data_IF_734332411009
#
_entry.id   IF_734332411009
#
_cell.length_a   1.000
_cell.length_b   1.000
_cell.length_c   1.000
_cell.angle_alpha   90.00
_cell.angle_beta   90.00
_cell.angle_gamma   90.00
#
_symmetry.space_group_name_H-M   'P 1'
#
loop_
_entity.id
_entity.type
_entity.pdbx_description
1 polymer ?
#
# COMPACT_ATOMS: atom_id res chain seq x y z
N UNK A 1 -20.12 -22.41 -41.50
CA UNK A 1 -20.01 -21.51 -40.17
C UNK A 1 -19.55 -22.04 -39.03
N UNK A 2 -17.94 -21.18 -38.33
CA UNK A 2 -17.59 -21.60 -37.68
C UNK A 2 -18.02 -21.78 -36.39
N UNK A 3 -17.41 -22.36 -35.38
CA UNK A 3 -18.03 -22.88 -33.86
C UNK A 3 -17.11 -22.22 -33.19
N UNK A 4 -17.46 -21.58 -32.29
CA UNK A 4 -16.32 -20.87 -31.14
C UNK A 4 -16.58 -21.27 -30.01
N UNK A 5 -16.15 -22.22 -29.70
CA UNK A 5 -16.23 -22.81 -28.16
C UNK A 5 -15.01 -21.99 -27.41
N UNK A 6 -15.40 -21.21 -26.82
CA UNK A 6 -14.65 -20.34 -25.91
C UNK A 6 -14.24 -21.71 -24.49
N UNK A 7 -12.90 -22.75 -24.67
CA UNK A 7 -12.06 -23.03 -23.86
C UNK A 7 -11.37 -22.90 -22.84
N UNK A 8 -11.95 -22.40 -22.05
CA UNK A 8 -11.44 -21.97 -20.20
C UNK A 8 -10.51 -22.80 -19.68
N UNK A 9 -8.93 -22.38 -20.06
CA UNK A 9 -8.24 -23.48 -19.29
C UNK A 9 -8.02 -22.68 -18.06
N UNK A 10 -8.26 -23.89 -16.95
CA UNK A 10 -8.17 -23.36 -15.65
C UNK A 10 -6.45 -24.17 -15.26
N UNK A 11 -5.69 -23.50 -15.19
CA UNK A 11 -4.46 -23.64 -15.12
C UNK A 11 -4.74 -23.68 -13.52
N UNK A 12 -4.53 -24.38 -12.52
CA UNK A 12 -4.62 -25.06 -11.39
C UNK A 12 -2.74 -25.04 -11.53
N UNK A 13 -2.32 -24.13 -10.72
CA UNK A 13 -0.31 -24.59 -10.67
C UNK A 13 -0.78 -25.31 -8.96
N UNK A 14 -0.49 -26.91 -9.42
CA UNK A 14 -0.37 -27.75 -8.81
C UNK A 14 1.32 -26.75 -7.58
N UNK A 15 1.20 -26.85 -6.32
CA UNK A 15 2.81 -26.60 -5.51
C UNK A 15 3.30 -27.99 -5.67
N UNK A 16 4.33 -27.77 -6.71
CA UNK A 16 5.73 -28.70 -7.09
C UNK A 16 7.05 -27.83 -6.74
N UNK A 17 7.34 -28.20 -5.79
CA UNK A 17 8.82 -27.69 -5.15
C UNK A 17 9.79 -27.80 -5.83
N UNK A 18 10.60 -26.33 -6.13
CA UNK A 18 12.13 -26.36 -7.02
C UNK A 18 12.00 -25.13 -7.29
N UNK A 19 12.68 -24.02 -6.80
CA UNK A 19 13.56 -22.92 -7.21
C UNK A 19 13.77 -21.63 -6.40
N UNK A 20 14.95 -21.35 -5.51
CA UNK A 20 15.24 -20.28 -4.76
C UNK A 20 15.16 -19.01 -6.37
N UNK A 21 13.97 -18.39 -6.78
CA UNK A 21 13.58 -17.42 -7.69
C UNK A 21 13.44 -16.36 -6.77
N UNK A 22 14.59 -15.44 -7.01
CA UNK A 22 14.29 -13.92 -6.99
C UNK A 22 12.90 -13.62 -6.08
N UNK A 23 13.23 -12.92 -5.12
CA UNK A 23 12.00 -11.96 -4.51
C UNK A 23 11.85 -11.20 -5.55
N UNK A 24 11.80 -10.72 -6.54
CA UNK A 24 11.16 -9.65 -7.32
C UNK A 24 9.86 -9.34 -6.65
N UNK A 25 10.20 -7.78 -5.99
CA UNK A 25 8.66 -7.44 -5.99
C UNK A 25 7.07 -7.80 -6.45
N UNK A 26 6.14 -8.46 -5.87
CA UNK A 26 5.32 -8.93 -7.11
C UNK A 26 4.24 -7.23 -7.01
N UNK A 27 4.59 -6.60 -8.35
CA UNK A 27 3.68 -5.41 -8.03
C UNK A 27 2.37 -5.79 -7.44
N UNK A 28 2.09 -4.33 -6.64
CA UNK A 28 0.71 -4.18 -5.84
C UNK A 28 -0.23 -4.55 -7.65
N UNK A 29 -1.59 -5.40 -6.86
CA UNK A 29 -1.99 -5.44 -7.95
C UNK A 29 -3.15 -4.77 -7.82
N UNK A 30 -3.11 -3.89 -6.59
CA UNK A 30 -4.37 -2.72 -6.46
C UNK A 30 -3.95 -1.63 -6.22
N UNK A 31 -3.90 -0.21 -6.68
CA UNK A 31 -3.63 0.44 -6.14
C UNK A 31 -4.94 1.22 -4.71
N UNK A 32 -4.25 1.74 -4.08
CA UNK A 32 -4.98 2.00 -2.22
C UNK A 32 -4.83 3.58 -2.47
N UNK A 33 -6.05 4.36 -2.30
CA UNK A 33 -6.39 5.36 -1.87
C UNK A 33 -6.48 5.36 -0.17
N UNK A 34 -4.98 6.41 -0.09
CA UNK A 34 -4.95 6.58 1.84
C UNK A 34 -5.25 7.92 1.84
N UNK A 35 -5.75 8.26 3.19
CA UNK A 35 -6.08 9.36 3.55
C UNK A 35 -5.28 9.61 5.12
N UNK A 36 -4.69 10.39 5.33
CA UNK A 36 -4.06 10.83 6.89
C UNK A 36 -4.41 11.80 7.30
N UNK A 37 -4.60 11.97 8.59
CA UNK A 37 -5.02 13.39 9.78
C UNK A 37 -4.01 13.68 10.46
N UNK A 38 -3.18 14.58 10.56
CA UNK A 38 -2.43 15.22 11.58
C UNK A 38 -3.20 16.00 12.26
N UNK A 39 -2.71 15.29 13.67
CA UNK A 39 -3.77 16.42 14.45
C UNK A 39 -3.71 17.31 14.88
N UNK A 40 -4.22 18.31 15.25
CA UNK A 40 -4.24 19.63 16.08
C UNK A 40 -3.42 20.89 17.10
N UNK A 41 -3.57 19.46 18.18
CA UNK A 41 -3.59 19.93 19.69
C UNK A 41 -2.25 18.07 19.93
N UNK A 42 -0.97 18.64 20.26
CA UNK A 42 -0.39 17.39 21.09
C UNK A 42 -0.81 17.33 22.63
N UNK A 43 -0.34 16.20 23.66
CA UNK A 43 -0.84 16.04 24.96
C UNK A 43 -0.54 17.21 25.78
N UNK A 44 -2.00 17.89 26.13
CA UNK A 44 -2.01 18.82 26.82
C UNK A 44 -1.78 20.06 25.84
N UNK A 45 -1.79 19.77 24.68
CA UNK A 45 -1.20 21.23 23.90
C UNK A 45 0.56 21.90 24.33
N UNK A 46 1.04 20.67 24.67
CA UNK A 46 2.66 21.05 25.39
C UNK A 46 3.53 19.85 24.03
N UNK A 47 2.60 19.14 23.15
CA UNK A 47 3.83 18.10 22.46
C UNK A 47 3.46 18.95 20.90
N UNK A 48 4.68 18.81 20.34
CA UNK A 48 5.32 19.22 18.97
C UNK A 48 4.03 18.07 18.10
N UNK A 49 3.82 18.61 16.76
CA UNK A 49 2.68 17.58 16.12
C UNK A 49 2.75 17.80 14.53
N UNK A 50 3.32 16.68 14.35
CA UNK A 50 3.40 16.82 12.24
C UNK A 50 5.17 15.94 12.40
N UNK A 51 5.63 15.85 11.20
CA UNK A 51 6.88 15.20 11.29
C UNK A 51 7.64 15.37 9.90
N UNK A 52 8.68 15.04 9.98
CA UNK A 52 9.78 15.25 9.08
C UNK A 52 10.07 14.15 8.69
N UNK A 53 9.93 12.89 9.63
CA UNK A 53 10.36 11.54 9.08
C UNK A 53 9.82 10.65 8.46
N UNK A 54 10.15 9.59 7.64
CA UNK A 54 9.93 8.81 7.03
C UNK A 54 8.42 7.98 7.50
N UNK A 55 7.44 8.17 6.94
CA UNK A 55 6.17 7.37 7.36
C UNK A 55 5.90 6.02 6.51
N UNK A 56 5.22 4.77 6.78
CA UNK A 56 5.38 3.33 6.28
C UNK A 56 3.74 3.27 7.09
N UNK A 57 3.23 2.32 5.82
CA UNK A 57 2.17 1.59 5.76
C UNK A 57 2.43 -0.22 6.10
N UNK A 58 1.78 -0.51 6.14
CA UNK A 58 1.64 -2.36 5.37
C UNK A 58 0.53 -2.72 5.41
N UNK A 59 -0.03 -3.37 4.56
CA UNK A 59 -1.13 -4.28 4.53
C UNK A 59 -0.94 -5.24 4.86
N UNK A 60 -2.04 -5.83 5.33
CA UNK A 60 -2.71 -7.49 5.76
C UNK A 60 -3.82 -7.82 5.53
N UNK A 61 -3.53 -8.52 4.66
CA UNK A 61 -4.56 -9.40 3.92
C UNK A 61 -5.56 -10.42 5.35
N UNK A 62 -6.83 -10.67 4.74
CA UNK A 62 -7.38 -11.74 5.56
C UNK A 62 -6.70 -12.95 6.09
N UNK A 63 -5.99 -13.55 5.52
CA UNK A 63 -5.33 -14.73 5.47
C UNK A 63 -3.96 -14.29 6.50
N UNK A 64 -3.64 -12.97 6.62
CA UNK A 64 -2.36 -12.96 7.69
C UNK A 64 -1.29 -12.36 6.73
N UNK A 65 -1.04 -12.92 5.42
CA UNK A 65 -0.15 -12.36 4.73
C UNK A 65 0.14 -10.61 4.56
N UNK A 66 1.29 -10.40 4.87
CA UNK A 66 1.60 -9.00 5.00
C UNK A 66 2.85 -8.56 3.65
N UNK A 67 2.36 -7.06 3.07
CA UNK A 67 2.95 -6.78 2.55
C UNK A 67 4.54 -6.14 2.75
N UNK A 68 5.20 -5.88 1.81
CA UNK A 68 6.26 -5.13 1.81
C UNK A 68 5.90 -4.03 2.57
N UNK A 69 6.65 -2.80 3.73
CA UNK A 69 6.80 -1.75 4.10
C UNK A 69 6.39 -0.39 3.07
N UNK A 70 5.34 -0.01 2.54
CA UNK A 70 5.38 0.78 1.89
C UNK A 70 5.43 2.64 2.37
N UNK A 71 6.51 3.02 2.23
CA UNK A 71 6.49 4.89 2.21
C UNK A 71 5.55 5.77 1.22
N UNK A 72 4.94 6.11 2.39
CA UNK A 72 4.03 7.54 2.45
C UNK A 72 5.08 8.49 1.86
N UNK A 73 5.62 8.77 0.64
CA UNK A 73 6.80 9.66 0.67
C UNK A 73 6.07 10.95 -0.21
N UNK A 74 5.19 11.19 -0.81
CA UNK A 74 4.75 12.16 -1.80
C UNK A 74 3.49 12.43 -1.45
N UNK A 75 2.80 13.52 -0.86
CA UNK A 75 1.29 13.52 -0.71
C UNK A 75 0.74 14.34 -2.32
N UNK A 76 -0.70 13.89 -2.18
CA UNK A 76 -0.95 14.99 -3.48
C UNK A 76 -1.58 16.14 -3.47
N UNK A 77 -1.97 16.93 -2.19
CA UNK A 77 -2.50 18.12 -1.79
C UNK A 77 -1.33 18.75 -1.32
N UNK A 78 -0.42 18.25 -0.83
CA UNK A 78 0.42 19.17 -0.13
C UNK A 78 2.24 18.80 -0.41
N UNK A 79 3.15 19.25 -0.87
CA UNK A 79 4.62 19.75 -0.75
C UNK A 79 5.30 18.98 0.61
N UNK A 80 4.77 19.25 1.69
CA UNK A 80 5.41 18.83 2.91
C UNK A 80 3.88 18.20 3.73
N UNK A 81 4.20 16.86 3.75
CA UNK A 81 3.33 15.71 4.11
C UNK A 81 3.34 15.39 5.91
N UNK A 82 2.38 15.40 6.22
CA UNK A 82 2.66 14.97 8.06
C UNK A 82 2.62 16.41 9.02
N UNK A 83 1.93 17.96 8.43
CA UNK A 83 1.67 18.66 8.68
C UNK A 83 0.37 18.74 9.82
N UNK A 84 1.29 19.88 10.87
CA UNK A 84 0.20 19.83 11.87
C UNK A 84 -1.59 20.44 11.20
N UNK A 85 -2.28 19.93 11.89
CA UNK A 85 -3.80 20.29 11.18
C UNK A 85 -3.82 19.80 9.79
N UNK A 86 -2.92 19.31 8.69
CA UNK A 86 -3.02 18.68 7.98
C UNK A 86 -3.82 17.20 7.60
N UNK A 87 -4.38 17.12 6.09
CA UNK A 87 -5.42 15.86 5.75
C UNK A 87 -3.67 15.78 4.33
N UNK A 88 -3.49 14.66 4.38
CA UNK A 88 -2.81 14.50 3.58
C UNK A 88 -3.36 12.95 2.63
N UNK A 89 -3.08 13.03 1.61
CA UNK A 89 -4.18 11.76 0.23
C UNK A 89 -2.75 11.20 -0.63
N UNK A 90 -2.85 10.02 -0.41
CA UNK A 90 -1.68 9.24 -1.15
C UNK A 90 -2.30 8.33 -1.85
N UNK A 91 -1.80 8.00 -3.14
CA UNK A 91 -2.10 7.09 -4.02
C UNK A 91 -1.01 5.73 -3.88
N UNK A 92 -1.14 4.52 -3.21
CA UNK A 92 -0.13 3.67 -2.92
C UNK A 92 -0.48 2.55 -3.95
N UNK A 93 0.41 1.51 -4.67
CA UNK A 93 0.31 0.27 -5.27
C UNK A 93 0.96 0.42 -6.62
#
# INVERSE_FOLDING_TARGET
>A
MESDRHSVSIIRKSHTSSSLSEISPTPFQNTYHVETKTGKKGFLGLSSIGTNTNVYIQIIDRNGIKSEPIQLKASIDHRNKFERDHKDEFDIG
#
